data_IF_893787188699
#
_entry.id   IF_893787188699
#
_cell.length_a   1.000
_cell.length_b   1.000
_cell.length_c   1.000
_cell.angle_alpha   90.00
_cell.angle_beta   90.00
_cell.angle_gamma   90.00
#
_symmetry.space_group_name_H-M   'P 1'
#
loop_
_entity.id
_entity.type
_entity.pdbx_description
1 polymer ?
#
# COMPACT_ATOMS: atom_id res chain seq x y z
N UNK A 1 -22.27 -23.00 -18.74
CA UNK A 1 -22.20 -21.48 -18.92
C UNK A 1 -22.18 -21.01 -17.35
N UNK A 2 -23.25 -21.35 -16.75
CA UNK A 2 -23.25 -20.21 -15.27
C UNK A 2 -22.60 -21.53 -14.11
N UNK A 3 -22.48 -22.19 -13.97
CA UNK A 3 -21.81 -22.90 -13.44
C UNK A 3 -20.41 -23.01 -14.00
N UNK A 4 -19.36 -22.67 -14.75
CA UNK A 4 -17.95 -22.47 -14.70
C UNK A 4 -17.83 -20.74 -14.40
N UNK A 5 -18.40 -20.34 -14.16
CA UNK A 5 -18.81 -18.55 -14.21
C UNK A 5 -18.57 -18.51 -12.21
N UNK A 6 -19.23 -19.61 -11.69
CA UNK A 6 -19.30 -19.62 -10.33
C UNK A 6 -18.16 -19.95 -9.49
N UNK A 7 -17.43 -21.33 -10.20
CA UNK A 7 -16.09 -21.62 -10.15
C UNK A 7 -15.19 -21.20 -10.23
N UNK A 8 -14.79 -19.97 -11.07
CA UNK A 8 -14.20 -19.12 -11.31
C UNK A 8 -14.06 -17.92 -10.47
N UNK A 9 -15.53 -17.98 -10.11
CA UNK A 9 -15.75 -16.40 -9.05
C UNK A 9 -15.14 -16.83 -7.76
N UNK A 10 -15.39 -18.07 -7.26
CA UNK A 10 -15.16 -18.86 -6.13
C UNK A 10 -13.45 -18.91 -5.70
N UNK A 11 -12.69 -19.18 -6.84
CA UNK A 11 -11.66 -19.15 -7.44
C UNK A 11 -10.82 -17.92 -6.98
N UNK A 12 -11.12 -16.73 -7.91
CA UNK A 12 -10.86 -15.32 -7.77
C UNK A 12 -11.16 -14.99 -6.48
N UNK A 13 -12.13 -15.29 -5.42
CA UNK A 13 -12.19 -15.09 -4.32
C UNK A 13 -11.25 -14.86 -3.01
N UNK A 14 -10.52 -16.46 -3.48
CA UNK A 14 -9.79 -16.78 -2.30
C UNK A 14 -8.55 -16.29 -3.14
N UNK A 15 -8.58 -16.06 -4.28
CA UNK A 15 -7.17 -15.39 -4.87
C UNK A 15 -6.99 -13.98 -4.30
N UNK A 16 -8.05 -13.43 -4.31
CA UNK A 16 -7.95 -11.92 -3.83
C UNK A 16 -7.66 -11.88 -1.88
N UNK A 17 -8.16 -13.30 -1.34
CA UNK A 17 -7.99 -13.18 -0.14
C UNK A 17 -6.81 -13.47 0.23
N UNK A 18 -5.97 -14.51 -0.36
CA UNK A 18 -4.83 -15.17 -0.29
C UNK A 18 -4.01 -13.71 -0.34
N UNK A 19 -4.12 -13.01 -1.25
CA UNK A 19 -3.38 -11.57 -1.66
C UNK A 19 -3.20 -10.90 -0.59
N UNK A 20 -4.56 -10.25 -0.16
CA UNK A 20 -4.84 -9.47 1.00
C UNK A 20 -4.36 -9.82 2.42
N UNK A 21 -4.44 -11.17 2.83
CA UNK A 21 -3.85 -11.30 3.97
C UNK A 21 -2.14 -11.33 3.63
N UNK A 22 -1.43 -11.70 2.46
CA UNK A 22 0.17 -11.79 2.53
C UNK A 22 0.29 -10.42 3.09
N UNK A 23 -0.51 -9.31 1.56
CA UNK A 23 -0.31 -7.51 2.05
C UNK A 23 -0.44 -7.18 3.28
N UNK A 24 -1.13 -7.57 4.42
CA UNK A 24 -1.28 -7.59 5.30
C UNK A 24 -0.24 -7.60 6.77
N UNK A 25 0.17 -9.05 6.30
CA UNK A 25 1.43 -9.91 7.55
C UNK A 25 2.68 -9.15 6.52
N UNK A 26 3.39 -8.56 5.62
CA UNK A 26 3.82 -7.82 4.92
C UNK A 26 4.05 -6.25 5.95
N UNK A 27 2.94 -5.98 5.84
CA UNK A 27 2.52 -4.53 6.19
C UNK A 27 2.89 -4.20 7.87
N UNK A 28 2.18 -5.84 8.38
CA UNK A 28 2.76 -5.80 9.90
C UNK A 28 4.11 -5.77 10.29
N UNK A 29 4.90 -6.77 9.14
CA UNK A 29 6.25 -7.01 9.63
C UNK A 29 6.94 -5.55 9.09
N UNK A 30 6.77 -4.81 8.42
CA UNK A 30 7.27 -3.65 7.89
C UNK A 30 7.07 -2.90 9.60
N UNK A 31 5.67 -2.50 10.13
CA UNK A 31 5.70 -1.60 10.96
C UNK A 31 6.25 -1.71 11.92
N UNK A 32 6.44 -3.48 12.50
CA UNK A 32 7.41 -3.73 13.95
C UNK A 32 8.84 -3.68 13.40
N UNK A 33 9.13 -3.72 12.42
CA UNK A 33 10.91 -3.47 11.99
C UNK A 33 11.14 -2.62 10.51
N UNK A 34 10.48 -2.63 10.48
CA UNK A 34 11.58 -1.43 9.03
C UNK A 34 11.18 0.23 9.34
N UNK A 35 10.01 0.26 9.98
CA UNK A 35 9.74 1.26 10.84
C UNK A 35 10.80 2.43 11.08
N UNK A 36 11.42 1.03 12.25
CA UNK A 36 12.55 2.02 13.06
C UNK A 36 13.64 2.39 12.28
N UNK A 37 13.85 1.78 11.40
CA UNK A 37 15.07 2.65 10.21
C UNK A 37 15.03 4.05 9.63
N UNK A 38 13.52 3.93 9.00
CA UNK A 38 13.16 5.38 8.63
C UNK A 38 13.20 6.41 9.77
N UNK A 39 12.59 6.26 10.53
CA UNK A 39 12.44 7.06 12.22
C UNK A 39 14.27 7.48 12.44
N UNK A 40 14.89 6.90 12.51
CA UNK A 40 16.39 6.93 12.40
C UNK A 40 17.40 7.52 11.70
N UNK A 41 17.43 6.97 10.24
CA UNK A 41 18.26 7.14 9.57
C UNK A 41 17.67 8.07 8.52
N UNK A 42 15.62 8.44 8.42
CA UNK A 42 16.33 9.23 7.13
C UNK A 42 15.54 10.64 6.87
N UNK A 43 15.70 11.26 6.09
CA UNK A 43 16.00 12.94 6.05
C UNK A 43 13.79 13.42 6.08
N UNK A 44 13.64 14.15 6.33
CA UNK A 44 12.39 14.81 7.17
C UNK A 44 11.28 14.68 5.76
N UNK A 45 11.65 14.71 4.36
CA UNK A 45 11.65 14.85 3.67
C UNK A 45 10.75 12.71 3.29
N UNK A 46 11.46 12.43 3.41
CA UNK A 46 11.04 10.14 3.76
C UNK A 46 10.02 10.38 4.82
N UNK A 47 10.02 10.75 6.18
CA UNK A 47 9.48 10.60 7.09
C UNK A 47 8.41 11.18 6.91
N UNK A 48 7.95 12.46 6.08
CA UNK A 48 6.70 12.62 5.63
C UNK A 48 6.00 11.84 4.62
N UNK A 49 6.81 11.37 3.92
CA UNK A 49 5.98 10.67 2.81
C UNK A 49 5.78 9.49 3.44
N UNK A 50 6.52 8.88 4.41
CA UNK A 50 6.17 7.49 4.80
C UNK A 50 4.52 7.41 6.03
N UNK A 51 4.62 8.98 6.71
CA UNK A 51 3.52 8.94 7.58
C UNK A 51 2.21 9.72 6.68
N UNK A 52 2.26 9.85 5.26
CA UNK A 52 1.23 10.17 4.29
C UNK A 52 0.82 8.37 3.71
N UNK A 53 2.05 7.04 3.60
CA UNK A 53 1.86 6.27 3.19
C UNK A 53 0.83 5.24 4.23
N UNK A 54 0.91 5.30 5.36
CA UNK A 54 0.96 4.91 6.73
C UNK A 54 -0.84 5.22 6.75
N UNK A 55 -1.16 6.53 6.77
CA UNK A 55 -2.47 6.81 6.93
C UNK A 55 -3.13 6.43 5.41
N UNK A 56 -2.88 6.21 4.23
CA UNK A 56 -3.41 6.05 3.11
C UNK A 56 -3.85 4.40 3.03
N UNK A 57 -2.56 3.39 3.53
CA UNK A 57 -2.77 1.90 4.13
C UNK A 57 -3.94 1.66 5.30
N UNK A 58 -4.05 2.77 5.76
CA UNK A 58 -4.73 2.38 7.47
C UNK A 58 -6.17 2.72 6.76
N UNK A 59 -6.41 3.91 6.12
CA UNK A 59 -7.64 4.38 5.78
C UNK A 59 -8.23 3.07 4.28
N UNK A 60 -7.14 2.54 3.17
CA UNK A 60 -7.61 1.62 2.71
C UNK A 60 -7.75 0.56 3.03
N UNK A 61 -6.89 0.00 3.59
CA UNK A 61 -6.71 -1.51 4.16
C UNK A 61 -7.50 -2.00 5.58
N UNK A 62 -7.47 -0.77 6.31
CA UNK A 62 -8.07 -1.24 7.74
C UNK A 62 -9.73 -0.53 7.70
N UNK A 63 -9.75 0.48 7.29
CA UNK A 63 -10.86 1.25 7.70
C UNK A 63 -11.71 1.17 6.01
N UNK A 64 -11.35 0.45 5.47
CA UNK A 64 -11.81 -0.14 3.88
C UNK A 64 -12.95 1.29 3.37
N UNK A 65 -11.78 2.49 3.44
CA UNK A 65 -12.10 3.37 2.52
C UNK A 65 -11.83 2.77 0.81
N UNK A 66 -12.55 3.75 -0.28
CA UNK A 66 -11.82 3.38 -0.98
C UNK A 66 -10.68 4.07 -1.75
N UNK A 67 -9.76 3.25 -2.56
CA UNK A 67 -8.78 3.57 -2.41
C UNK A 67 -8.54 4.42 -3.85
N UNK A 68 -9.47 5.37 -4.10
CA UNK A 68 -9.80 6.16 -5.28
C UNK A 68 -10.48 7.24 -4.94
N UNK A 69 -10.05 8.54 -4.94
CA UNK A 69 -11.01 9.80 -5.17
C UNK A 69 -11.71 9.80 -6.09
N UNK A 70 -13.50 10.34 -6.18
CA UNK A 70 -14.13 10.00 -6.88
C UNK A 70 -13.58 10.70 -8.31
N UNK A 71 -13.98 9.92 -9.35
CA UNK A 71 -13.81 10.30 -11.17
C UNK A 71 -12.62 10.57 -11.55
N UNK A 72 -11.47 10.16 -11.25
CA UNK A 72 -10.31 9.92 -11.66
C UNK A 72 -10.33 8.62 -11.69
N UNK A 73 -10.28 7.24 -13.16
CA UNK A 73 -9.93 6.09 -12.97
C UNK A 73 -8.50 5.85 -12.74
N UNK A 74 -7.78 6.50 -12.89
CA UNK A 74 -6.12 6.11 -13.23
C UNK A 74 -5.75 6.41 -11.89
N UNK A 75 -6.02 7.20 -10.74
CA UNK A 75 -4.91 7.92 -9.59
C UNK A 75 -5.70 6.78 -8.43
N UNK A 76 -4.83 5.56 -8.07
CA UNK A 76 -5.13 4.90 -7.10
C UNK A 76 -4.29 5.61 -5.77
N UNK A 77 -4.80 6.05 -5.06
CA UNK A 77 -4.07 6.86 -4.02
C UNK A 77 -3.18 5.89 -3.12
N UNK A 78 -3.12 4.15 -3.00
CA UNK A 78 -1.99 3.95 -2.56
C UNK A 78 -0.95 3.57 -3.43
N UNK A 79 -1.00 3.68 -4.86
CA UNK A 79 0.64 3.77 -5.80
C UNK A 79 0.68 5.27 -5.63
N UNK A 80 0.10 6.52 -5.63
CA UNK A 80 0.67 7.82 -5.27
C UNK A 80 1.09 7.99 -4.30
N UNK A 81 0.51 7.13 -2.83
CA UNK A 81 1.96 7.30 -1.39
C UNK A 81 3.05 6.53 -1.96
N UNK A 82 2.80 5.31 -2.33
CA UNK A 82 3.49 4.02 -2.39
C UNK A 82 5.03 5.10 -3.60
N UNK A 83 4.71 5.63 -4.58
CA UNK A 83 5.85 6.33 -5.52
C UNK A 83 6.02 7.54 -5.05
N UNK A 84 5.36 8.40 -4.07
CA UNK A 84 6.11 9.02 -3.08
C UNK A 84 6.79 9.06 -2.15
N UNK A 85 6.90 7.96 -1.46
CA UNK A 85 7.55 7.11 -0.44
C UNK A 85 9.24 7.11 -1.32
N UNK A 86 8.84 6.01 -2.05
CA UNK A 86 9.92 6.11 -3.15
C UNK A 86 10.95 6.68 -3.99
N UNK A 87 10.10 7.65 -4.19
CA UNK A 87 10.94 9.03 -4.70
C UNK A 87 11.80 9.91 -3.74
N UNK A 88 11.07 10.25 -2.56
CA UNK A 88 12.03 10.80 -1.09
C UNK A 88 12.81 9.85 -0.71
N UNK A 89 13.07 8.68 -0.71
CA UNK A 89 14.10 7.70 0.03
C UNK A 89 15.51 7.85 -1.54
N UNK A 90 14.58 7.98 -2.62
CA UNK A 90 15.90 8.18 -3.79
C UNK A 90 16.36 9.26 -3.98
N UNK A 91 15.92 10.41 -3.50
CA UNK A 91 16.03 11.52 -3.16
C UNK A 91 17.31 12.10 -2.00
N UNK A 92 16.72 11.46 -0.77
CA UNK A 92 17.57 11.13 0.20
C UNK A 92 18.88 10.55 0.48
N UNK A 93 19.25 9.58 -0.31
CA UNK A 93 20.61 8.85 -0.89
C UNK A 93 21.27 9.37 -1.60
N UNK A 94 20.79 10.30 -2.58
CA UNK A 94 21.35 11.67 -3.41
C UNK A 94 21.51 10.80 -4.81
N UNK A 95 20.13 9.86 -5.23
CA UNK A 95 20.26 9.38 -6.54
C UNK A 95 18.69 9.95 -7.07
N UNK A 96 19.58 11.44 -7.85
CA UNK A 96 18.84 11.92 -8.82
C UNK A 96 18.57 11.36 -10.41
#
# INVERSE_FOLDING_TARGET
MKISNREYAKKKIIEIQDEYFKARDNYKSFSESGKSIFTLYAGQDVRNALVSFEVIIHNVFISGYPARDGNDLLENNIDIARNNLIDSIRNDLGNK
#
